data_IF_507406223452
#
_entry.id   IF_507406223452
#
_cell.length_a   1.000
_cell.length_b   1.000
_cell.length_c   1.000
_cell.angle_alpha   90.00
_cell.angle_beta   90.00
_cell.angle_gamma   90.00
#
_symmetry.space_group_name_H-M   'P 1'
#
loop_
_entity.id
_entity.type
_entity.pdbx_description
1 polymer ?
#
# COMPACT_ATOMS: atom_id res chain seq x y z
N UNK A 1 -3.13 38.58 -50.46
CA UNK A 1 -3.68 39.15 -49.72
C UNK A 1 -4.70 38.40 -48.81
N UNK A 2 -3.87 37.05 -48.18
CA UNK A 2 -3.53 37.45 -46.74
C UNK A 2 -4.65 37.47 -45.46
N UNK A 3 -4.15 35.86 -44.90
CA UNK A 3 -4.78 35.71 -43.82
C UNK A 3 -3.66 34.79 -43.34
N UNK A 4 -3.15 35.38 -42.29
CA UNK A 4 -2.32 34.75 -41.57
C UNK A 4 -2.83 33.99 -40.62
N UNK A 5 -2.55 32.31 -40.46
CA UNK A 5 -2.93 31.59 -39.58
C UNK A 5 -1.64 31.16 -38.79
N UNK A 6 -1.72 32.39 -37.43
CA UNK A 6 -0.79 31.77 -36.23
C UNK A 6 -1.12 30.83 -35.93
N UNK A 7 0.04 29.47 -35.77
CA UNK A 7 -0.20 28.33 -35.10
C UNK A 7 0.90 28.57 -34.18
N UNK A 8 0.41 28.69 -32.93
CA UNK A 8 1.03 28.84 -31.74
C UNK A 8 1.24 27.07 -31.66
N UNK A 9 2.56 26.95 -31.22
CA UNK A 9 2.52 25.27 -30.33
C UNK A 9 2.22 25.18 -29.18
N UNK A 10 1.17 24.20 -28.81
CA UNK A 10 0.35 24.03 -27.72
C UNK A 10 1.46 23.34 -26.78
N UNK A 11 1.37 24.34 -25.99
CA UNK A 11 2.63 23.83 -24.85
C UNK A 11 1.64 22.00 -24.14
N UNK A 12 2.59 20.93 -23.76
CA UNK A 12 1.92 19.65 -23.22
C UNK A 12 1.31 20.04 -21.70
N UNK A 13 0.13 20.13 -21.51
CA UNK A 13 -0.41 20.64 -20.70
C UNK A 13 0.42 19.46 -19.58
N UNK A 14 0.84 20.16 -18.42
CA UNK A 14 1.18 19.69 -17.39
C UNK A 14 0.39 18.56 -16.25
N UNK A 15 0.15 17.52 -16.71
CA UNK A 15 -0.98 16.80 -15.92
C UNK A 15 -0.45 17.21 -14.62
N UNK A 16 -1.34 17.81 -13.88
CA UNK A 16 -1.09 17.67 -12.08
C UNK A 16 -0.97 16.41 -11.31
N UNK A 17 -0.11 16.17 -10.61
CA UNK A 17 0.17 14.39 -10.24
C UNK A 17 -1.18 14.77 -9.02
N UNK A 18 -1.57 13.08 -9.90
CA UNK A 18 -2.56 13.05 -8.84
C UNK A 18 -2.93 13.46 -7.21
N UNK A 19 -3.80 14.33 -6.64
CA UNK A 19 -3.91 14.41 -5.31
C UNK A 19 -3.73 13.16 -4.64
N UNK A 20 -2.34 12.56 -3.64
CA UNK A 20 -2.30 11.54 -2.70
C UNK A 20 -4.03 11.92 -2.08
N UNK A 21 -4.22 11.00 -2.14
CA UNK A 21 -5.83 11.01 -1.53
C UNK A 21 -5.61 10.08 -0.29
N UNK A 22 -5.41 10.54 0.82
CA UNK A 22 -5.46 9.68 2.27
C UNK A 22 -3.81 9.82 2.59
N UNK A 23 -4.10 10.58 3.65
CA UNK A 23 -3.14 10.54 5.03
C UNK A 23 -3.29 9.62 5.54
N UNK A 24 -2.70 8.66 5.24
CA UNK A 24 -2.36 7.15 5.81
C UNK A 24 -1.81 7.79 7.12
N UNK A 25 -1.95 7.42 7.81
CA UNK A 25 -1.76 7.65 9.58
C UNK A 25 -0.22 7.77 9.98
N UNK A 26 0.70 7.66 8.93
CA UNK A 26 1.93 8.09 9.41
C UNK A 26 2.20 9.90 9.45
N UNK A 27 3.08 10.52 9.98
CA UNK A 27 3.17 12.02 10.64
C UNK A 27 3.55 12.34 8.96
N UNK A 28 2.94 14.15 8.92
CA UNK A 28 3.67 14.62 7.00
C UNK A 28 5.27 14.75 7.07
N UNK A 29 5.38 15.01 7.96
CA UNK A 29 6.98 14.99 8.18
C UNK A 29 7.54 14.05 8.85
N UNK A 30 8.93 13.78 8.79
CA UNK A 30 9.82 12.88 9.46
C UNK A 30 10.85 12.89 9.12
N UNK A 31 12.30 12.36 10.41
CA UNK A 31 13.58 12.50 10.33
C UNK A 31 14.03 11.26 9.02
N UNK A 32 15.00 11.42 8.75
CA UNK A 32 15.60 9.94 8.33
C UNK A 32 15.49 8.66 9.39
N UNK A 33 15.78 8.65 10.78
CA UNK A 33 15.45 7.43 10.98
C UNK A 33 13.70 7.53 11.91
N UNK A 34 13.13 8.20 11.30
CA UNK A 34 11.54 8.15 11.35
C UNK A 34 11.28 7.18 10.31
N UNK A 35 12.22 7.94 9.18
CA UNK A 35 11.76 7.25 7.41
C UNK A 35 12.12 5.36 7.69
N UNK A 36 13.28 5.60 8.57
CA UNK A 36 13.91 3.91 8.48
C UNK A 36 12.90 3.25 9.18
N UNK A 37 12.51 3.82 10.29
CA UNK A 37 11.59 2.72 11.00
C UNK A 37 9.93 2.69 10.67
N UNK A 38 9.69 3.60 9.58
CA UNK A 38 8.32 3.65 8.92
C UNK A 38 8.49 2.33 7.71
N UNK A 39 10.04 2.61 6.95
CA UNK A 39 10.15 1.64 6.30
C UNK A 39 10.36 0.03 6.73
N UNK A 40 10.53 0.29 7.84
CA UNK A 40 10.80 -1.36 9.17
C UNK A 40 9.63 -2.15 9.32
N UNK A 41 8.83 -0.98 9.47
CA UNK A 41 7.45 -1.22 10.03
C UNK A 41 6.61 -2.12 8.77
N UNK A 42 6.70 -1.17 7.99
CA UNK A 42 6.56 -1.85 6.71
C UNK A 42 6.36 -3.14 5.74
N UNK A 43 8.12 -3.01 5.78
CA UNK A 43 9.05 -3.84 4.89
C UNK A 43 9.68 -4.98 5.96
N UNK A 44 9.50 -4.94 7.07
CA UNK A 44 10.41 -5.85 7.92
C UNK A 44 11.96 -5.75 7.53
N UNK A 45 12.93 -6.83 7.87
CA UNK A 45 13.65 -6.87 7.52
C UNK A 45 14.73 -6.74 5.94
N UNK A 46 13.31 -6.73 4.85
CA UNK A 46 13.79 -6.13 3.44
C UNK A 46 13.87 -4.57 3.92
N UNK A 47 13.79 -4.02 4.49
CA UNK A 47 13.82 -2.43 5.09
C UNK A 47 14.76 -1.94 4.68
N UNK A 48 15.36 -0.77 3.38
CA UNK A 48 16.24 -0.26 4.38
C UNK A 48 16.91 0.18 5.59
N UNK A 49 18.20 0.20 5.51
CA UNK A 49 18.59 0.30 7.15
C UNK A 49 18.82 2.15 7.05
N UNK A 50 18.88 2.66 8.47
CA UNK A 50 19.30 4.00 8.67
C UNK A 50 20.56 4.53 7.90
N UNK A 51 21.60 3.35 7.99
CA UNK A 51 22.47 3.71 7.37
C UNK A 51 22.90 3.92 5.83
N UNK A 52 21.57 3.28 5.29
CA UNK A 52 21.79 3.74 3.61
C UNK A 52 20.65 4.38 3.11
N UNK A 53 19.52 5.18 3.70
CA UNK A 53 19.19 6.33 4.20
C UNK A 53 19.86 7.43 4.25
N UNK A 54 20.98 7.32 5.23
CA UNK A 54 21.74 8.01 5.37
C UNK A 54 22.95 8.16 4.05
N UNK A 55 23.71 7.37 3.58
CA UNK A 55 24.29 7.16 2.02
C UNK A 55 23.32 8.01 1.13
N UNK A 56 22.26 7.60 0.58
CA UNK A 56 21.60 8.30 -0.59
C UNK A 56 21.05 10.00 -0.36
N UNK A 57 20.97 10.40 1.35
CA UNK A 57 20.82 11.68 1.89
C UNK A 57 21.99 12.48 1.33
N UNK A 58 23.05 11.83 1.66
CA UNK A 58 24.73 12.21 1.56
C UNK A 58 24.52 12.17 0.11
N UNK A 59 24.09 11.56 -0.55
CA UNK A 59 24.45 11.97 -2.45
C UNK A 59 23.08 12.50 -2.71
N UNK A 60 22.61 13.19 -2.04
CA UNK A 60 21.40 14.51 -2.62
C UNK A 60 19.82 13.55 -3.15
N UNK A 61 20.16 12.35 -2.92
CA UNK A 61 18.59 11.78 -3.57
C UNK A 61 17.79 11.91 -3.13
N UNK A 62 17.47 12.80 -1.54
CA UNK A 62 15.82 13.00 -1.01
C UNK A 62 16.07 14.85 -0.93
N UNK A 63 16.73 15.96 -1.65
CA UNK A 63 16.40 16.90 -2.21
C UNK A 63 15.10 17.67 -2.13
N UNK A 64 14.86 16.93 -3.25
CA UNK A 64 13.38 17.12 -3.41
C UNK A 64 11.75 16.76 -2.78
N UNK A 65 12.81 16.05 -1.14
CA UNK A 65 11.60 15.93 -0.31
C UNK A 65 11.93 16.67 0.80
N UNK A 66 12.62 17.37 1.04
CA UNK A 66 13.11 18.55 2.24
C UNK A 66 11.68 19.32 2.36
N UNK A 67 11.38 19.08 3.99
CA UNK A 67 10.40 19.89 4.08
C UNK A 67 10.67 21.15 4.19
N UNK A 68 9.83 22.05 3.74
CA UNK A 68 10.06 24.11 4.18
C UNK A 68 9.97 23.75 5.52
N UNK A 69 10.66 25.04 6.32
CA UNK A 69 10.42 25.52 7.60
C UNK A 69 9.15 25.61 7.98
N UNK A 70 7.78 26.59 7.54
CA UNK A 70 6.63 26.86 7.08
C UNK A 70 5.95 25.46 7.01
N UNK A 71 6.30 24.37 6.78
CA UNK A 71 5.99 23.06 7.17
C UNK A 71 6.26 22.17 8.18
N UNK A 72 7.52 22.56 8.52
CA UNK A 72 7.84 22.11 10.10
C UNK A 72 6.97 22.34 11.29
N UNK A 73 6.93 23.77 10.91
CA UNK A 73 6.66 24.58 11.96
C UNK A 73 5.06 24.12 12.07
N UNK A 74 4.02 23.87 10.94
CA UNK A 74 2.54 23.44 10.72
C UNK A 74 2.25 22.08 11.56
N UNK A 75 3.54 21.47 11.36
CA UNK A 75 3.35 19.75 11.88
C UNK A 75 3.79 19.43 13.08
N UNK A 76 3.96 20.79 14.35
CA UNK A 76 4.56 20.55 15.20
C UNK A 76 3.07 21.12 16.34
N UNK A 77 2.22 21.09 15.45
CA UNK A 77 0.85 21.29 16.10
C UNK A 77 0.49 20.24 16.33
N UNK A 78 -0.51 19.89 17.34
CA UNK A 78 -0.57 18.30 18.50
C UNK A 78 -1.41 17.49 17.86
N UNK A 79 -0.96 16.78 16.61
CA UNK A 79 -1.36 15.65 15.90
C UNK A 79 -1.61 14.24 16.70
N UNK A 80 -2.78 13.94 17.43
CA UNK A 80 -2.85 12.82 17.80
C UNK A 80 -2.86 11.47 17.35
N UNK A 81 -2.16 11.75 16.43
CA UNK A 81 -2.04 10.22 15.50
C UNK A 81 -1.04 9.29 16.41
N UNK A 82 -1.75 7.86 16.70
CA UNK A 82 -0.91 6.93 17.69
C UNK A 82 0.28 6.31 16.68
N UNK A 83 0.46 6.26 15.50
CA UNK A 83 1.82 6.46 14.82
C UNK A 83 2.62 7.34 15.24
N UNK A 84 2.53 8.47 15.34
CA UNK A 84 3.44 9.45 16.22
C UNK A 84 4.29 9.04 17.69
N UNK A 85 3.43 8.84 18.54
CA UNK A 85 4.05 8.22 19.66
C UNK A 85 4.94 6.83 19.24
N UNK A 86 4.28 6.07 18.45
CA UNK A 86 5.27 4.96 18.25
C UNK A 86 6.65 5.27 17.39
N UNK A 87 6.56 6.12 16.60
CA UNK A 87 8.03 6.55 16.01
C UNK A 87 8.89 7.69 16.83
N UNK A 88 8.20 8.16 18.18
CA UNK A 88 9.42 9.20 19.12
C UNK A 88 9.74 8.33 20.19
N UNK A 89 11.27 8.28 19.59
CA UNK A 89 12.31 7.87 20.53
C UNK A 89 12.06 9.00 21.77
N UNK A 90 12.60 9.18 22.86
CA UNK A 90 13.39 10.51 23.84
C UNK A 90 14.36 11.06 23.20
N UNK A 91 14.58 12.08 21.88
CA UNK A 91 15.40 12.77 21.72
C UNK A 91 16.32 12.78 22.46
N UNK A 92 17.70 12.55 21.95
CA UNK A 92 19.02 12.42 22.48
C UNK A 92 19.52 13.98 22.48
N UNK A 93 19.57 14.81 23.25
CA UNK A 93 20.18 16.01 23.20
C UNK A 93 21.23 15.75 21.56
N UNK A 94 20.49 16.76 20.73
CA UNK A 94 21.11 16.68 19.55
C UNK A 94 20.33 17.79 18.10
N UNK A 95 21.39 18.15 17.36
CA UNK A 95 21.00 18.80 16.26
C UNK A 95 19.78 18.51 15.40
N UNK A 96 18.90 19.00 15.48
CA UNK A 96 18.07 18.39 14.73
C UNK A 96 18.18 18.22 13.21
N UNK A 97 17.62 16.63 13.00
CA UNK A 97 18.73 15.94 11.70
C UNK A 97 17.22 16.36 10.56
N UNK A 98 17.86 16.25 9.61
CA UNK A 98 17.10 16.51 8.08
C UNK A 98 15.58 16.16 7.69
N UNK A 99 14.72 17.08 8.08
CA UNK A 99 13.20 16.84 7.95
C UNK A 99 12.68 16.76 6.13
N UNK A 100 11.77 15.58 6.29
CA UNK A 100 11.60 15.33 5.28
C UNK A 100 10.18 15.22 5.12
N UNK A 101 9.66 15.46 3.98
CA UNK A 101 7.78 15.29 3.62
C UNK A 101 7.67 13.63 3.14
N UNK A 102 6.88 12.86 4.64
CA UNK A 102 7.05 11.58 4.43
C UNK A 102 6.26 10.71 2.90
N UNK A 103 5.23 10.94 2.63
CA UNK A 103 5.23 10.66 1.40
C UNK A 103 5.91 10.76 0.42
N UNK A 104 6.41 11.96 0.05
CA UNK A 104 7.49 12.25 -0.73
C UNK A 104 9.04 11.39 -0.95
N UNK A 105 8.97 11.30 0.86
CA UNK A 105 10.37 10.51 0.75
C UNK A 105 10.40 8.72 0.75
N UNK A 106 9.07 8.33 1.28
CA UNK A 106 8.53 7.10 1.08
C UNK A 106 8.56 6.69 -0.58
N UNK A 107 7.67 7.61 -1.58
CA UNK A 107 8.00 7.43 -2.60
C UNK A 107 9.16 7.38 -3.49
N UNK A 108 10.27 8.10 -2.92
CA UNK A 108 11.34 8.40 -3.16
C UNK A 108 12.40 6.96 -2.95
N UNK A 109 12.16 6.45 -2.28
CA UNK A 109 12.81 4.98 -1.42
C UNK A 109 12.43 3.59 -2.33
N UNK A 110 11.43 3.81 -3.06
CA UNK A 110 10.28 3.01 -4.03
C UNK A 110 11.13 2.98 -5.35
N UNK A 111 11.45 4.20 -5.95
CA UNK A 111 12.28 4.42 -6.83
C UNK A 111 13.94 4.30 -6.76
N UNK A 112 14.45 4.68 -5.50
CA UNK A 112 15.78 4.10 -5.23
C UNK A 112 15.92 2.41 -5.69
N UNK A 113 14.91 1.92 -4.57
CA UNK A 113 14.97 0.19 -4.22
C UNK A 113 13.65 -0.46 -4.58
N UNK A 114 13.39 -0.71 -6.01
CA UNK A 114 12.51 -1.11 -6.70
C UNK A 114 12.25 -2.34 -6.25
N UNK A 115 13.33 -3.23 -5.66
CA UNK A 115 12.93 -4.50 -5.56
C UNK A 115 12.05 -4.41 -3.54
N UNK A 116 11.50 -3.14 -3.24
CA UNK A 116 10.73 -3.02 -2.09
C UNK A 116 9.13 -2.99 -2.52
N UNK A 117 8.57 -2.96 -3.76
CA UNK A 117 7.47 -2.82 -4.52
C UNK A 117 7.26 -3.67 -5.06
N UNK A 118 8.27 -4.68 -5.26
CA UNK A 118 7.65 -6.63 -5.77
C UNK A 118 7.80 -7.17 -3.98
N UNK A 119 8.00 -6.59 -3.13
CA UNK A 119 7.48 -7.55 -1.67
C UNK A 119 6.07 -8.02 -1.58
N UNK A 120 6.09 -9.66 -1.85
CA UNK A 120 4.85 -10.05 -1.11
C UNK A 120 4.02 -8.92 -0.67
N UNK A 121 3.02 -8.71 -0.63
CA UNK A 121 2.25 -7.91 -0.10
C UNK A 121 1.47 -9.29 1.12
N UNK A 122 1.40 -10.24 0.63
CA UNK A 122 1.09 -11.38 1.95
C UNK A 122 2.20 -11.54 3.09
N UNK A 123 3.17 -11.66 2.86
CA UNK A 123 4.41 -11.06 3.72
C UNK A 123 4.52 -10.15 4.52
N UNK A 124 3.77 -8.70 3.75
CA UNK A 124 3.44 -7.69 4.95
C UNK A 124 2.59 -7.91 5.63
N UNK A 125 1.60 -8.55 5.10
CA UNK A 125 0.17 -8.44 6.33
C UNK A 125 0.38 -9.50 7.26
N UNK A 126 1.34 -10.79 6.90
CA UNK A 126 1.92 -11.60 7.92
C UNK A 126 2.76 -10.90 9.31
N UNK A 127 3.58 -10.08 8.68
CA UNK A 127 4.55 -9.51 9.40
C UNK A 127 3.53 -8.08 9.90
N UNK A 128 2.70 -7.58 9.97
CA UNK A 128 1.75 -6.69 10.39
C UNK A 128 0.97 -7.43 11.42
N UNK A 129 0.39 -9.04 11.14
CA UNK A 129 -0.06 -9.50 11.79
C UNK A 129 0.38 -9.64 13.50
N UNK A 130 1.79 -10.73 12.86
CA UNK A 130 2.95 -10.96 13.79
C UNK A 130 2.78 -9.81 15.37
N UNK A 131 3.20 -8.41 14.35
CA UNK A 131 3.19 -7.41 15.35
C UNK A 131 2.47 -7.36 16.06
N UNK A 132 1.52 -6.95 15.47
CA UNK A 132 -0.35 -6.79 16.17
C UNK A 132 -0.63 -8.07 17.35
N UNK A 133 -0.33 -9.44 17.27
CA UNK A 133 -0.31 -10.23 17.95
C UNK A 133 0.72 -10.21 18.96
N UNK A 134 2.36 -10.09 18.64
CA UNK A 134 3.08 -9.74 19.76
C UNK A 134 2.53 -8.33 20.50
N UNK A 135 1.97 -7.33 20.29
CA UNK A 135 2.03 -5.97 20.94
C UNK A 135 0.51 -6.81 22.23
N UNK A 136 -0.62 -7.40 21.31
CA UNK A 136 -1.54 -8.22 22.20
C UNK A 136 -0.81 -8.81 23.03
N UNK A 137 -0.33 -9.86 23.01
CA UNK A 137 0.98 -10.20 24.51
C UNK A 137 1.40 -9.78 24.76
N UNK A 138 1.99 -9.05 24.97
CA UNK A 138 2.47 -7.65 26.01
C UNK A 138 1.75 -7.01 26.48
N UNK A 139 0.72 -6.38 26.11
CA UNK A 139 -0.40 -6.01 26.20
C UNK A 139 -1.00 -6.33 27.68
N UNK A 140 -1.13 -8.24 27.10
CA UNK A 140 -2.04 -9.07 27.94
C UNK A 140 -1.58 -9.34 29.22
N UNK A 141 0.26 -9.29 28.86
CA UNK A 141 1.14 -9.82 29.87
C UNK A 141 1.17 -8.63 30.90
N UNK A 142 0.68 -7.37 30.84
CA UNK A 142 1.26 -5.77 31.64
C UNK A 142 -0.43 -5.73 32.45
N UNK A 143 -1.23 -6.34 31.46
CA UNK A 143 -2.91 -6.72 32.30
C UNK A 143 -3.06 -7.75 33.13
N UNK A 144 -2.13 -8.38 33.21
CA UNK A 144 -1.89 -10.08 34.26
C UNK A 144 -1.15 -8.91 35.16
N UNK A 145 -1.92 -9.29 36.67
CA UNK A 145 -1.28 -8.92 37.84
C UNK A 145 -0.56 -9.99 37.92
N UNK A 146 0.77 -9.68 38.50
CA UNK A 146 1.87 -10.86 39.02
C UNK A 146 1.05 -11.30 40.35
N UNK A 147 0.64 -12.49 40.02
CA UNK A 147 -0.11 -13.32 41.37
C UNK A 147 1.49 -13.79 41.88
N UNK A 148 1.74 -12.91 42.98
CA UNK A 148 2.47 -12.85 44.23
C UNK A 148 2.06 -14.19 44.70
N UNK A 149 2.90 -14.90 45.30
CA UNK A 149 2.61 -16.06 46.08
C UNK A 149 2.21 -15.75 47.30
N UNK A 150 1.55 -15.80 48.02
CA UNK A 150 1.02 -15.19 49.09
C UNK A 150 -0.49 -16.55 49.70
N UNK A 151 0.43 -17.23 50.01
CA UNK A 151 -0.86 -18.54 51.11
C UNK A 151 -0.51 -17.32 52.45
N UNK A 152 -1.52 -17.01 52.78
CA UNK A 152 -2.16 -18.06 53.91
C UNK A 152 -4.01 -17.77 53.83
N UNK A 153 -4.30 -19.21 54.47
CA UNK A 153 -5.58 -19.50 55.30
C UNK A 153 -7.29 -18.60 54.74
N UNK A 154 -8.33 -19.62 54.91
CA UNK A 154 -9.35 -19.48 54.26
C UNK A 154 -10.24 -18.17 55.32
N UNK A 155 -11.18 -17.23 54.57
CA UNK A 155 -12.20 -16.93 54.89
C UNK A 155 -13.49 -16.21 54.38
N UNK A 156 -14.55 -17.09 54.76
CA UNK A 156 -15.47 -16.88 53.86
C UNK A 156 -15.97 -15.96 53.40
N UNK A 157 -17.16 -15.89 52.58
CA UNK A 157 -18.00 -14.73 52.62
C UNK A 157 -18.03 -13.36 52.43
N UNK A 158 -17.65 -13.17 51.25
CA UNK A 158 -18.00 -11.89 50.35
C UNK A 158 -18.70 -11.77 49.06
N UNK A 159 -20.25 -11.64 48.98
CA UNK A 159 -20.56 -11.47 48.09
C UNK A 159 -19.99 -11.49 46.23
N UNK A 160 -20.14 -12.36 45.43
CA UNK A 160 -19.62 -11.65 43.72
C UNK A 160 -20.56 -10.51 43.63
N UNK A 161 -19.83 -9.50 44.05
CA UNK A 161 -20.38 -8.70 42.75
C UNK A 161 -19.44 -8.76 40.92
N UNK A 162 -19.85 -9.04 40.37
CA UNK A 162 -19.19 -9.31 38.95
C UNK A 162 -18.19 -8.06 38.61
N UNK A 163 -17.28 -8.17 38.85
CA UNK A 163 -16.32 -7.21 38.64
C UNK A 163 -16.55 -6.56 37.19
N UNK A 164 -15.93 -5.05 37.45
CA UNK A 164 -15.70 -4.59 35.95
C UNK A 164 -14.78 -5.05 34.90
N UNK A 165 -13.68 -5.81 35.38
CA UNK A 165 -12.85 -6.83 34.66
C UNK A 165 -13.46 -7.91 33.33
N UNK A 166 -14.58 -8.73 34.15
CA UNK A 166 -15.42 -9.76 33.38
C UNK A 166 -16.16 -9.35 32.32
N UNK A 167 -16.77 -8.14 32.71
CA UNK A 167 -17.93 -7.19 31.01
C UNK A 167 -16.81 -7.04 30.50
N UNK A 168 -15.05 -5.96 30.64
CA UNK A 168 -14.37 -5.45 29.75
C UNK A 168 -13.91 -6.86 28.77
N UNK A 169 -13.40 -7.93 29.58
CA UNK A 169 -12.93 -9.20 28.70
C UNK A 169 -13.68 -9.64 28.00
N UNK A 170 -15.15 -9.85 27.98
CA UNK A 170 -16.48 -10.39 27.46
C UNK A 170 -16.24 -9.60 26.13
N UNK A 171 -16.19 -8.30 26.51
CA UNK A 171 -15.87 -6.82 25.38
C UNK A 171 -14.72 -7.80 24.59
N UNK A 172 -13.91 -7.40 25.09
CA UNK A 172 -12.59 -7.85 24.35
C UNK A 172 -12.78 -9.38 23.83
N UNK A 173 -13.34 -10.07 24.17
CA UNK A 173 -13.57 -11.41 23.70
C UNK A 173 -14.44 -11.78 22.21
N UNK A 174 -15.41 -10.60 22.31
CA UNK A 174 -16.31 -10.42 21.11
C UNK A 174 -15.50 -9.39 19.82
N UNK A 175 -14.83 -8.28 20.39
CA UNK A 175 -14.29 -7.72 19.29
C UNK A 175 -12.98 -9.09 18.59
N UNK A 176 -12.33 -9.95 19.45
CA UNK A 176 -11.03 -10.74 18.99
C UNK A 176 -12.27 -11.62 18.25
N UNK A 177 -13.30 -12.52 17.91
CA UNK A 177 -14.07 -12.89 17.24
C UNK A 177 -14.21 -12.19 15.73
N UNK A 178 -14.65 -10.61 15.97
CA UNK A 178 -15.14 -10.10 15.05
C UNK A 178 -13.81 -9.79 13.86
N UNK A 179 -12.79 -9.65 14.51
CA UNK A 179 -11.67 -9.39 13.90
C UNK A 179 -10.99 -10.24 13.32
N UNK A 180 -11.50 -11.95 14.15
CA UNK A 180 -11.20 -13.28 13.45
C UNK A 180 -11.87 -13.76 12.15
N UNK A 181 -13.36 -13.27 11.73
CA UNK A 181 -14.06 -12.91 11.19
C UNK A 181 -13.76 -11.85 10.18
N UNK A 182 -13.20 -11.14 10.03
CA UNK A 182 -12.70 -9.80 9.20
C UNK A 182 -11.81 -10.60 8.43
N UNK A 183 -10.06 -10.79 9.10
CA UNK A 183 -9.72 -11.71 8.84
C UNK A 183 -9.67 -13.03 7.75
N UNK A 184 -10.81 -13.32 8.73
CA UNK A 184 -11.31 -14.72 7.38
C UNK A 184 -11.81 -14.66 5.99
N UNK A 185 -12.16 -13.66 6.00
CA UNK A 185 -12.87 -12.65 5.06
C UNK A 185 -11.96 -12.16 3.73
N UNK A 186 -11.40 -11.35 4.62
CA UNK A 186 -9.98 -10.15 3.92
C UNK A 186 -9.20 -11.57 3.46
N UNK A 187 -8.63 -13.13 3.89
CA UNK A 187 -8.02 -14.26 3.36
C UNK A 187 -8.57 -15.05 2.15
N UNK A 188 -9.95 -15.00 2.28
CA UNK A 188 -10.71 -15.24 0.86
C UNK A 188 -10.70 -14.41 -0.28
N UNK A 189 -10.32 -13.41 0.14
CA UNK A 189 -10.29 -11.97 -0.76
C UNK A 189 -8.89 -12.07 -1.60
N UNK A 190 -8.14 -12.27 -0.93
CA UNK A 190 -6.45 -12.00 -1.33
C UNK A 190 -6.51 -13.59 -1.92
N UNK A 191 -7.04 -14.51 -1.53
CA UNK A 191 -6.59 -15.69 -2.25
C UNK A 191 -7.76 -15.31 -3.97
N UNK A 192 -8.41 -14.83 -3.67
CA UNK A 192 -9.58 -14.41 -5.09
C UNK A 192 -8.33 -13.81 -6.45
N UNK A 193 -7.72 -12.80 -5.17
CA UNK A 193 -7.24 -11.80 -6.20
C UNK A 193 -6.03 -12.84 -6.81
N UNK A 194 -5.20 -13.66 -5.88
CA UNK A 194 -3.90 -14.10 -6.23
C UNK A 194 -4.50 -15.12 -7.19
N UNK A 195 -5.30 -15.88 -6.96
CA UNK A 195 -5.83 -16.47 -8.52
C UNK A 195 -6.50 -15.81 -9.82
N UNK A 196 -7.18 -14.93 -9.64
CA UNK A 196 -7.32 -13.61 -10.74
C UNK A 196 -5.69 -13.08 -11.24
N UNK A 197 -4.61 -12.93 -10.90
CA UNK A 197 -3.37 -12.66 -10.74
C UNK A 197 -3.23 -13.58 -11.74
N UNK A 198 -2.87 -14.86 -11.29
CA UNK A 198 -2.56 -15.71 -12.15
C UNK A 198 -2.86 -16.30 -13.16
N UNK A 199 -4.36 -16.03 -13.48
CA UNK A 199 -4.88 -16.03 -14.60
C UNK A 199 -4.65 -15.12 -15.48
N UNK A 200 -4.70 -14.04 -14.93
CA UNK A 200 -4.28 -12.81 -15.78
C UNK A 200 -2.34 -13.39 -16.72
N UNK A 201 -1.40 -13.63 -15.21
CA UNK A 201 -0.13 -14.09 -16.33
C UNK A 201 -0.29 -15.04 -17.07
N UNK A 202 -0.83 -15.98 -17.02
CA UNK A 202 -1.22 -16.25 -17.95
C UNK A 202 -1.54 -16.57 -19.18
N UNK A 203 -3.02 -15.40 -19.11
CA UNK A 203 -3.32 -14.96 -20.39
C UNK A 203 -2.22 -13.84 -21.28
N UNK A 204 -1.80 -13.09 -20.81
CA UNK A 204 -0.64 -12.15 -21.30
C UNK A 204 0.65 -12.97 -21.65
N UNK A 205 1.16 -14.06 -21.33
CA UNK A 205 2.16 -14.98 -21.69
C UNK A 205 1.09 -15.57 -23.06
N UNK A 206 0.36 -16.12 -22.91
CA UNK A 206 -0.34 -16.79 -23.90
C UNK A 206 -0.64 -15.44 -24.99
N UNK A 207 -0.85 -14.44 -24.58
CA UNK A 207 -1.01 -13.47 -26.32
C UNK A 207 0.36 -12.75 -26.29
N UNK A 208 1.49 -13.12 -25.62
CA UNK A 208 2.54 -12.76 -26.49
C UNK A 208 3.33 -13.78 -26.69
N UNK A 209 3.60 -15.16 -26.38
CA UNK A 209 3.56 -16.29 -27.10
C UNK A 209 2.62 -16.15 -28.54
N UNK A 210 1.65 -15.78 -28.61
CA UNK A 210 0.81 -15.84 -29.68
C UNK A 210 1.56 -14.26 -30.68
N UNK A 211 1.79 -13.54 -30.31
CA UNK A 211 2.37 -12.22 -31.10
C UNK A 211 4.00 -12.51 -31.41
N UNK A 212 4.52 -13.06 -30.51
CA UNK A 212 6.24 -13.89 -30.85
C UNK A 212 5.98 -15.13 -32.09
N UNK A 213 4.87 -15.91 -32.29
CA UNK A 213 4.50 -16.65 -33.22
C UNK A 213 3.76 -16.07 -34.37
N UNK A 214 3.62 -15.07 -34.76
CA UNK A 214 2.54 -13.89 -35.55
C UNK A 214 4.16 -12.96 -36.26
N UNK A 215 4.91 -12.72 -35.16
CA UNK A 215 6.10 -11.96 -35.93
C UNK A 215 7.65 -12.99 -36.58
N UNK A 216 7.27 -14.10 -35.87
CA UNK A 216 8.26 -15.32 -36.39
C UNK A 216 8.11 -16.27 -37.83
N UNK A 217 6.50 -16.61 -37.73
CA UNK A 217 5.99 -16.89 -39.07
C UNK A 217 6.16 -16.01 -39.91
N UNK A 218 6.41 -14.66 -39.87
CA UNK A 218 6.44 -13.66 -41.17
C UNK A 218 7.88 -13.87 -41.15
N UNK A 219 8.87 -14.61 -42.16
CA UNK A 219 9.73 -14.76 -43.07
C UNK A 219 10.05 -13.73 -43.60
N UNK A 220 11.20 -13.06 -43.31
CA UNK A 220 11.35 -12.04 -44.23
C UNK A 220 12.00 -12.50 -45.56
N UNK A 221 11.33 -12.82 -46.64
CA UNK A 221 11.98 -13.85 -47.36
C UNK A 221 10.89 -13.03 -49.15
N UNK A 222 11.00 -12.50 -49.82
CA UNK A 222 11.06 -11.93 -50.75
C UNK A 222 9.51 -12.05 -51.26
N UNK A 223 9.07 -10.58 -51.87
CA UNK A 223 7.87 -10.24 -52.04
C UNK A 223 6.76 -10.94 -52.91
N UNK A 224 5.78 -11.59 -52.53
CA UNK A 224 4.62 -11.80 -53.07
C UNK A 224 3.50 -11.42 -51.87
N UNK A 225 2.63 -10.59 -52.96
CA UNK A 225 1.53 -10.13 -52.14
C UNK A 225 0.66 -11.03 -51.73
N UNK A 226 0.54 -12.02 -50.84
CA UNK A 226 -0.35 -13.63 -50.72
C UNK A 226 -1.53 -12.98 -50.61
N UNK A 227 -2.45 -13.01 -50.62
CA UNK A 227 -3.59 -12.17 -50.51
C UNK A 227 -4.45 -12.97 -49.37
N UNK A 228 -3.86 -14.54 -49.02
CA UNK A 228 -4.33 -15.49 -47.71
C UNK A 228 -3.48 -14.81 -46.60
N UNK A 229 -2.03 -14.28 -47.11
CA UNK A 229 -1.71 -14.09 -45.41
C UNK A 229 -2.14 -12.63 -45.17
N UNK A 230 -2.34 -11.84 -45.91
CA UNK A 230 -3.24 -10.55 -45.52
C UNK A 230 -4.46 -10.40 -45.25
N UNK A 231 -5.61 -11.31 -45.57
CA UNK A 231 -6.92 -11.92 -45.06
C UNK A 231 -6.71 -12.40 -43.66
N UNK A 232 -5.52 -13.05 -43.22
CA UNK A 232 -5.76 -13.64 -42.06
C UNK A 232 -5.26 -12.77 -41.23
N UNK A 233 -3.97 -11.85 -41.35
CA UNK A 233 -3.81 -10.98 -40.71
C UNK A 233 -4.83 -9.67 -40.12
N UNK A 234 -5.95 -9.89 -41.21
CA UNK A 234 -6.96 -9.05 -41.33
C UNK A 234 -7.88 -9.93 -40.36
N UNK A 235 -7.91 -11.05 -39.91
CA UNK A 235 -8.68 -11.39 -39.51
C UNK A 235 -7.81 -11.50 -38.08
N UNK A 236 -6.90 -11.99 -37.63
CA UNK A 236 -6.22 -12.08 -36.63
C UNK A 236 -6.41 -10.52 -35.52
N UNK A 237 -6.49 -9.33 -36.72
CA UNK A 237 -6.48 -7.87 -36.27
C UNK A 237 -7.41 -7.71 -35.53
N UNK A 238 -9.05 -8.12 -36.29
CA UNK A 238 -10.01 -7.97 -35.86
C UNK A 238 -10.51 -9.21 -34.54
N UNK A 239 -9.81 -10.34 -34.70
CA UNK A 239 -10.19 -10.51 -33.20
C UNK A 239 -9.24 -10.17 -32.36
N UNK A 240 -7.89 -9.27 -32.00
CA UNK A 240 -7.43 -8.29 -31.49
C UNK A 240 -8.38 -7.13 -30.95
N UNK A 241 -8.82 -6.92 -31.97
CA UNK A 241 -9.65 -5.38 -31.56
C UNK A 241 -10.97 -5.84 -31.12
N UNK A 242 -11.84 -7.26 -31.23
CA UNK A 242 -12.75 -7.82 -30.26
C UNK A 242 -12.41 -7.86 -28.90
N UNK A 243 -11.01 -8.69 -28.95
CA UNK A 243 -10.82 -8.87 -27.24
C UNK A 243 -10.35 -7.65 -26.78
N UNK A 244 -9.63 -6.89 -26.93
CA UNK A 244 -9.45 -5.58 -26.44
C UNK A 244 -10.69 -4.69 -26.43
N UNK A 245 -11.55 -4.75 -26.66
CA UNK A 245 -13.47 -3.93 -26.75
C UNK A 245 -13.97 -4.53 -25.43
N UNK A 246 -13.52 -5.55 -25.16
CA UNK A 246 -14.42 -6.56 -24.46
C UNK A 246 -13.71 -6.31 -22.94
N UNK A 247 -12.50 -6.70 -22.94
CA UNK A 247 -11.46 -5.74 -21.76
C UNK A 247 -11.82 -4.69 -21.42
N UNK A 248 -12.23 -3.51 -22.25
CA UNK A 248 -12.55 -2.30 -21.87
C UNK A 248 -13.51 -2.30 -21.53
N UNK A 249 -14.68 -2.56 -22.02
CA UNK A 249 -16.25 -2.90 -21.81
C UNK A 249 -15.98 -4.06 -20.08
N UNK A 250 -15.43 -4.65 -19.46
CA UNK A 250 -15.05 -5.25 -18.69
C UNK A 250 -14.32 -3.89 -17.81
N UNK A 251 -13.44 -3.45 -17.94
CA UNK A 251 -12.63 -2.70 -17.12
C UNK A 251 -13.66 -1.45 -16.53
N UNK A 252 -14.34 -1.09 -17.80
CA UNK A 252 -15.40 -0.13 -17.71
C UNK A 252 -16.45 -0.58 -16.53
N UNK A 253 -17.47 -1.95 -16.57
CA UNK A 253 -18.16 -2.31 -15.97
C UNK A 253 -17.47 -2.21 -14.49
N UNK A 254 -16.11 -2.42 -13.92
CA UNK A 254 -15.49 -2.63 -12.38
C UNK A 254 -15.55 -1.72 -12.15
N UNK A 255 -15.34 -0.35 -12.74
CA UNK A 255 -14.99 1.13 -12.58
C UNK A 255 -16.65 1.42 -12.36
N UNK A 256 -17.47 1.27 -13.20
CA UNK A 256 -18.94 1.99 -12.65
C UNK A 256 -19.69 1.35 -11.31
N UNK A 257 -19.25 -0.19 -11.50
CA UNK A 257 -19.80 -0.96 -10.06
C UNK A 257 -19.08 -0.47 -8.63
N UNK A 258 -17.79 -0.19 -9.07
CA UNK A 258 -16.61 0.69 -7.76
C UNK A 258 -17.86 1.61 -7.25
N UNK A 259 -18.23 2.87 -8.01
CA UNK A 259 -18.76 4.16 -8.09
C UNK A 259 -20.31 3.79 -7.21
N UNK A 260 -20.85 3.16 -7.23
CA UNK A 260 -22.39 2.15 -7.08
C UNK A 260 -22.45 1.97 -5.55
N UNK A 261 -21.29 1.58 -5.49
CA UNK A 261 -20.77 1.25 -3.43
C UNK A 261 -20.45 2.20 -2.54
N UNK A 262 -20.20 3.29 -3.07
CA UNK A 262 -19.66 4.85 -1.72
C UNK A 262 -21.14 5.25 -2.05
N UNK A 263 -22.50 5.12 -2.24
CA UNK A 263 -23.69 6.07 -2.10
C UNK A 263 -24.52 5.13 -1.22
N UNK A 264 -24.41 4.73 -0.36
CA UNK A 264 -25.58 4.76 1.01
C UNK A 264 -26.11 6.19 1.28
N UNK A 265 -28.16 5.84 0.65
CA UNK A 265 -28.40 7.12 0.89
C UNK A 265 -28.47 7.12 2.60
N UNK A 266 -28.44 8.36 2.80
CA UNK A 266 -29.07 8.99 4.91
C UNK A 266 -29.72 8.60 5.02
N UNK A 267 -30.11 7.93 6.19
CA UNK A 267 -31.83 7.70 6.73
C UNK A 267 -32.31 9.31 7.22
N UNK A 268 -32.89 9.52 6.85
CA UNK A 268 -33.84 10.88 7.73
C UNK A 268 -35.16 10.26 8.22
#
# INVERSE_FOLDING_TARGET
MDEYSSDSPREPLSIPPPPLSGSHGWPPICTLAELARILTLIHGVKAPTESSLKKWSAAGAFRSCVASEEEVLAAEAPSPSAAHTLLQRPRRAGRPGLTLRTAMAIGRVYELWPFLGESDPHAVVELVVARTADHLRVALAQATPPMAQASPEPSEEAAERPTPSALALHEIERQLGLLTQEMAAMKKEVAHFSALRNNLITRLDDAVARAKEALTGGVPGGGSLDPLVEARRDRDMGIMKSTLSEILTALQRIEAGNGTRGSMPGTS
#
